data_IF_804715189701
#
_entry.id   IF_804715189701
#
_cell.length_a   1.000
_cell.length_b   1.000
_cell.length_c   1.000
_cell.angle_alpha   90.00
_cell.angle_beta   90.00
_cell.angle_gamma   90.00
#
_symmetry.space_group_name_H-M   'P 1'
#
loop_
_entity.id
_entity.type
_entity.pdbx_description
1 polymer ?
#
# COMPACT_ATOMS: atom_id res chain seq x y z
N UNK A 1 17.87 8.73 -2.51
CA UNK A 1 17.09 8.05 -3.29
C UNK A 1 17.29 8.59 -4.82
N UNK A 2 17.83 8.30 -5.77
CA UNK A 2 17.79 8.62 -7.52
C UNK A 2 15.84 8.58 -7.11
N UNK A 3 15.30 9.46 -8.01
CA UNK A 3 13.93 9.64 -8.54
C UNK A 3 13.13 8.17 -9.31
N UNK A 4 14.20 7.30 -9.73
CA UNK A 4 14.42 5.92 -10.54
C UNK A 4 13.92 4.72 -9.41
N UNK A 5 14.39 5.13 -7.94
CA UNK A 5 14.35 4.37 -7.02
C UNK A 5 13.34 4.76 -6.33
N UNK A 6 12.58 6.09 -5.98
CA UNK A 6 11.40 6.26 -5.36
C UNK A 6 10.56 5.88 -6.35
N UNK A 7 10.41 5.65 -7.77
CA UNK A 7 9.24 5.56 -8.61
C UNK A 7 8.73 3.85 -8.70
N UNK A 8 10.00 3.79 -8.44
CA UNK A 8 10.00 1.90 -8.29
C UNK A 8 9.44 1.83 -6.70
N UNK A 9 10.09 2.17 -6.00
CA UNK A 9 9.47 2.11 -4.59
C UNK A 9 7.80 2.34 -4.46
N UNK A 10 7.81 3.65 -4.71
CA UNK A 10 6.15 4.14 -4.71
C UNK A 10 5.21 3.10 -5.37
N UNK A 11 5.54 2.31 -6.75
CA UNK A 11 5.02 1.34 -7.57
C UNK A 11 4.79 0.01 -6.46
N UNK A 12 6.04 -0.75 -6.08
CA UNK A 12 5.81 -1.71 -5.24
C UNK A 12 5.08 -1.28 -3.84
N UNK A 13 5.12 -0.35 -2.96
CA UNK A 13 3.68 -0.18 -2.35
C UNK A 13 2.89 0.34 -2.76
N UNK A 14 2.24 0.63 -3.99
CA UNK A 14 0.63 0.65 -4.11
C UNK A 14 0.35 -1.21 -4.80
N UNK A 15 1.16 -1.57 -5.38
CA UNK A 15 1.19 -3.21 -5.41
C UNK A 15 0.97 -4.26 -3.96
N UNK A 16 1.78 -3.46 -3.07
CA UNK A 16 1.42 -4.25 -1.76
C UNK A 16 0.27 -3.79 -1.36
N UNK A 17 -0.29 -2.72 -1.35
CA UNK A 17 -1.68 -2.27 -0.67
C UNK A 17 -2.63 -3.03 -1.25
N UNK A 18 -2.54 -3.21 -2.66
CA UNK A 18 -3.80 -4.25 -3.66
C UNK A 18 -3.72 -5.41 -3.06
N UNK A 19 -2.45 -6.13 -2.57
CA UNK A 19 -2.49 -7.29 -2.26
C UNK A 19 -2.90 -7.64 -1.09
N UNK A 20 -2.17 -6.33 -0.12
CA UNK A 20 -3.25 -6.40 1.42
C UNK A 20 -5.31 -6.01 1.67
N UNK A 21 -5.33 -5.67 0.17
CA UNK A 21 -6.92 -5.43 0.23
C UNK A 21 -7.28 -6.40 -0.32
N UNK A 22 -6.75 -8.01 -0.95
CA UNK A 22 -7.27 -8.96 -1.29
C UNK A 22 -7.24 -10.05 -0.03
N UNK A 23 -5.89 -9.88 0.61
CA UNK A 23 -5.67 -10.35 1.61
C UNK A 23 -6.84 -9.90 2.67
N UNK A 24 -7.80 -8.41 3.10
CA UNK A 24 -8.47 -8.26 3.75
C UNK A 24 -9.65 -8.95 3.30
N UNK A 25 -9.94 -8.95 2.07
CA UNK A 25 -11.32 -9.30 1.14
C UNK A 25 -11.63 -11.14 1.91
N UNK A 26 -9.88 -12.00 1.99
CA UNK A 26 -10.26 -13.26 2.09
C UNK A 26 -10.11 -13.48 3.62
N UNK A 27 -9.87 -12.60 4.34
CA UNK A 27 -10.03 -12.47 5.68
C UNK A 27 -11.27 -12.05 6.27
N UNK A 28 -11.96 -11.08 5.44
CA UNK A 28 -13.75 -11.21 6.05
C UNK A 28 -14.55 -12.38 5.55
N UNK A 29 -14.21 -13.08 4.23
CA UNK A 29 -15.04 -13.95 3.77
C UNK A 29 -14.43 -15.26 5.04
N UNK A 30 -13.88 -15.48 5.21
CA UNK A 30 -12.91 -16.49 5.69
C UNK A 30 -13.08 -17.43 6.91
N UNK A 31 -11.94 -17.51 8.02
CA UNK A 31 -12.22 -17.40 9.36
C UNK A 31 -12.35 -16.72 10.35
N UNK A 32 -11.45 -15.49 10.08
CA UNK A 32 -11.92 -14.69 11.20
C UNK A 32 -12.28 -13.13 10.27
N UNK A 33 -13.46 -12.72 10.44
CA UNK A 33 -13.75 -11.90 9.48
C UNK A 33 -13.41 -10.40 10.24
N UNK A 34 -13.12 -10.39 12.09
CA UNK A 34 -13.11 -9.16 12.87
C UNK A 34 -11.21 -9.05 12.71
N UNK A 35 -10.59 -9.76 12.91
CA UNK A 35 -9.18 -9.39 13.24
C UNK A 35 -8.37 -9.50 12.03
N UNK A 36 -8.51 -10.02 11.20
CA UNK A 36 -7.77 -10.41 10.09
C UNK A 36 -7.54 -9.65 9.04
N UNK A 37 -9.16 -9.26 8.89
CA UNK A 37 -9.70 -7.98 7.57
C UNK A 37 -9.06 -6.49 8.23
N UNK A 38 -9.16 -6.72 9.22
CA UNK A 38 -8.78 -5.07 9.49
C UNK A 38 -7.13 -4.91 9.36
N UNK A 39 -7.26 -5.83 10.25
CA UNK A 39 -5.22 -5.79 10.12
C UNK A 39 -4.53 -5.06 8.63
N UNK A 40 -5.14 -6.07 7.72
CA UNK A 40 -4.80 -6.21 6.14
C UNK A 40 -5.28 -4.85 5.45
N UNK A 41 -6.35 -4.62 5.81
CA UNK A 41 -7.21 -3.10 5.65
C UNK A 41 -6.20 -2.14 6.03
N UNK A 42 -5.75 -2.01 7.52
CA UNK A 42 -4.67 -0.80 7.75
C UNK A 42 -3.58 -1.19 7.28
N UNK A 43 -2.83 -2.13 7.10
CA UNK A 43 -1.58 -2.22 6.48
C UNK A 43 -2.00 -1.91 4.95
N UNK A 44 -2.90 -2.00 3.84
CA UNK A 44 -3.34 -1.63 2.68
C UNK A 44 -3.41 0.17 2.68
N UNK A 45 -3.66 0.72 3.47
CA UNK A 45 -4.42 1.91 3.51
C UNK A 45 -2.35 2.71 3.94
N UNK A 46 -1.90 2.42 4.61
CA UNK A 46 -0.59 2.81 5.22
C UNK A 46 0.52 2.25 4.25
N UNK A 47 0.28 1.72 3.35
CA UNK A 47 1.08 1.19 2.04
C UNK A 47 0.95 2.01 0.55
N UNK A 48 -0.82 1.96 0.35
CA UNK A 48 -1.40 3.03 -0.02
C UNK A 48 -1.11 4.83 -0.18
N UNK A 49 -0.71 5.16 1.53
CA UNK A 49 -0.31 6.50 1.29
C UNK A 49 1.16 6.44 1.25
N UNK A 50 1.72 5.62 1.77
CA UNK A 50 2.90 6.25 1.42
C UNK A 50 3.75 5.51 -0.25
N UNK A 51 3.28 5.20 -0.61
CA UNK A 51 3.44 5.22 -1.95
C UNK A 51 2.92 6.25 -2.67
N UNK A 52 1.32 6.99 -2.68
CA UNK A 52 1.36 8.09 -3.40
C UNK A 52 2.17 8.83 -3.04
N UNK A 53 2.78 9.54 -1.45
CA UNK A 53 3.51 10.53 -1.39
C UNK A 53 5.14 10.34 -2.10
N UNK A 54 5.69 8.66 -2.01
CA UNK A 54 6.89 8.69 -2.64
C UNK A 54 6.50 8.81 -3.84
N UNK A 55 5.24 8.52 -4.76
CA UNK A 55 5.27 9.04 -6.15
C UNK A 55 4.96 10.68 -6.56
N UNK A 56 4.57 11.25 -5.71
CA UNK A 56 4.13 12.53 -5.39
C UNK A 56 5.82 12.72 -5.60
N UNK A 57 7.02 13.17 -4.50
CA UNK A 57 8.20 13.38 -4.15
C UNK A 57 8.89 12.78 -5.91
N UNK A 58 9.01 11.90 -6.40
CA UNK A 58 9.43 11.35 -7.46
C UNK A 58 9.29 12.13 -8.58
N UNK A 59 8.14 12.52 -8.66
CA UNK A 59 7.14 13.33 -10.08
C UNK A 59 7.16 14.77 -9.62
N UNK A 60 7.22 15.39 -9.24
CA UNK A 60 6.71 16.87 -8.92
C UNK A 60 7.87 17.38 -8.13
N UNK A 61 9.00 16.87 -7.29
CA UNK A 61 9.78 17.25 -7.07
C UNK A 61 9.17 18.18 -5.68
N UNK A 62 8.53 17.69 -5.02
CA UNK A 62 7.79 18.51 -3.64
C UNK A 62 8.93 18.48 -3.05
N UNK A 63 9.12 19.58 -2.50
CA UNK A 63 10.85 19.97 -1.55
C UNK A 63 9.97 20.06 0.11
#
# INVERSE_FOLDING_TARGET
>A
MRNKDKLALGKTLIYGSVVCVILAFIGAVGTDMWLASTQWMLIALTLAIWGVFVLLEAQFKVK
#
